data_IF_346341652505
#
_entry.id   IF_346341652505
#
_cell.length_a   1.000
_cell.length_b   1.000
_cell.length_c   1.000
_cell.angle_alpha   90.00
_cell.angle_beta   90.00
_cell.angle_gamma   90.00
#
_symmetry.space_group_name_H-M   'P 1'
#
loop_
_entity.id
_entity.type
_entity.pdbx_description
1 polymer ?
#
# COMPACT_ATOMS: atom_id res chain seq x y z
N UNK A 1 50.00 28.66 44.97
CA UNK A 1 48.90 27.81 44.30
C UNK A 1 47.86 28.32 43.34
N UNK A 2 47.96 28.25 41.85
CA UNK A 2 47.32 28.92 40.64
C UNK A 2 47.85 27.96 39.62
N UNK A 3 47.72 26.86 39.70
CA UNK A 3 47.82 25.91 38.19
C UNK A 3 46.69 24.55 38.33
N UNK A 4 45.45 24.56 38.95
CA UNK A 4 44.83 23.01 38.54
C UNK A 4 43.40 23.41 38.38
N UNK A 5 42.87 24.83 38.22
CA UNK A 5 41.32 24.72 38.15
C UNK A 5 41.43 25.64 36.38
N UNK A 6 41.78 24.79 35.31
CA UNK A 6 41.56 25.19 33.88
C UNK A 6 41.09 23.94 33.02
N UNK A 7 41.36 22.55 33.51
CA UNK A 7 40.49 21.16 32.84
C UNK A 7 39.55 20.75 33.15
N UNK A 8 38.51 21.15 34.07
CA UNK A 8 37.25 20.64 34.00
C UNK A 8 36.46 21.49 33.09
N UNK A 9 36.76 22.86 32.74
CA UNK A 9 35.47 23.26 32.07
C UNK A 9 34.94 22.73 30.80
N UNK A 10 36.50 21.96 30.00
CA UNK A 10 35.97 21.29 28.54
C UNK A 10 35.58 19.93 28.03
N UNK A 11 35.07 19.15 29.22
CA UNK A 11 34.39 17.98 29.43
C UNK A 11 33.35 18.10 29.41
N UNK A 12 32.52 19.09 29.48
CA UNK A 12 30.79 19.15 29.69
C UNK A 12 30.25 19.92 29.07
N UNK A 13 31.02 20.05 27.29
CA UNK A 13 30.48 20.56 26.41
C UNK A 13 30.64 19.46 25.15
N UNK A 14 31.27 17.94 25.97
CA UNK A 14 31.43 17.22 25.19
C UNK A 14 29.82 16.25 24.53
N UNK A 15 29.52 16.17 25.58
CA UNK A 15 28.04 15.12 25.99
C UNK A 15 26.72 15.76 25.59
N UNK A 16 26.59 16.45 24.82
CA UNK A 16 25.65 17.21 24.68
C UNK A 16 25.53 17.34 23.55
N UNK A 17 26.02 16.15 22.23
CA UNK A 17 26.14 16.03 20.93
C UNK A 17 25.92 14.85 20.51
N UNK A 18 25.69 14.39 21.73
CA UNK A 18 25.31 12.40 21.19
C UNK A 18 23.64 12.57 21.83
N UNK A 19 23.00 13.60 20.78
CA UNK A 19 21.46 13.19 20.64
C UNK A 19 21.93 11.29 19.88
N UNK A 20 20.97 10.43 20.85
CA UNK A 20 21.30 9.18 19.60
C UNK A 20 20.08 9.61 18.79
N UNK A 21 20.25 9.66 17.69
CA UNK A 21 19.28 9.68 16.63
C UNK A 21 18.32 8.40 16.97
N UNK A 22 17.38 9.05 16.93
CA UNK A 22 15.82 7.37 17.33
C UNK A 22 15.72 7.52 15.84
N UNK A 23 16.60 6.54 15.93
CA UNK A 23 16.15 5.92 14.44
C UNK A 23 14.64 5.04 14.69
N UNK A 24 13.67 5.76 14.28
CA UNK A 24 12.42 5.13 14.47
C UNK A 24 11.97 3.95 13.67
N UNK A 25 12.47 2.91 14.58
CA UNK A 25 12.21 1.56 13.56
C UNK A 25 11.55 1.39 13.21
N UNK A 26 11.52 1.27 11.26
CA UNK A 26 10.32 1.39 10.42
C UNK A 26 10.05 0.02 10.79
N UNK A 27 8.18 0.70 10.99
CA UNK A 27 7.30 -0.10 11.58
C UNK A 27 7.22 -1.25 10.29
N UNK A 28 7.06 -2.72 10.62
CA UNK A 28 6.86 -3.88 9.55
C UNK A 28 5.77 -4.38 9.74
N UNK A 29 5.05 -4.82 8.78
CA UNK A 29 3.92 -5.39 8.82
C UNK A 29 3.45 -6.84 7.66
N UNK A 30 3.09 -7.44 8.50
CA UNK A 30 2.48 -8.57 7.28
C UNK A 30 0.96 -8.11 7.01
N UNK A 31 0.85 -7.94 5.47
CA UNK A 31 -0.72 -7.54 4.99
C UNK A 31 -0.76 -8.80 4.23
N UNK A 32 -2.67 -9.42 4.60
CA UNK A 32 -3.37 -10.34 3.92
C UNK A 32 -4.13 -9.61 3.19
N UNK A 33 -4.74 -9.37 2.21
CA UNK A 33 -5.58 -9.41 1.14
C UNK A 33 -6.46 -10.27 0.47
N UNK A 34 -7.76 -9.89 1.24
CA UNK A 34 -8.94 -11.14 0.57
C UNK A 34 -9.82 -10.25 -0.18
N UNK A 35 -9.90 -10.30 -1.60
CA UNK A 35 -11.04 -10.23 -2.40
C UNK A 35 -12.14 -10.66 -2.69
N UNK A 36 -12.94 -9.72 -2.52
CA UNK A 36 -14.43 -10.31 -2.97
C UNK A 36 -14.68 -11.45 -4.13
N UNK A 37 -15.48 -12.08 -4.17
CA UNK A 37 -15.68 -13.31 -5.51
C UNK A 37 -15.35 -12.61 -6.99
N UNK A 38 -16.25 -11.40 -7.26
CA UNK A 38 -16.60 -10.45 -7.91
C UNK A 38 -16.29 -9.02 -8.36
N UNK A 39 -16.22 -8.45 -9.01
CA UNK A 39 -15.73 -7.11 -9.60
C UNK A 39 -17.26 -6.06 -9.01
N UNK A 40 -16.93 -5.26 -8.66
CA UNK A 40 -17.95 -3.94 -8.85
C UNK A 40 -19.43 -4.34 -9.15
N UNK A 41 -19.05 -4.36 -10.32
CA UNK A 41 -20.33 -4.54 -11.27
C UNK A 41 -21.07 -6.12 -11.68
N UNK A 42 -20.25 -7.16 -10.64
CA UNK A 42 -20.82 -8.76 -11.03
C UNK A 42 -19.78 -8.99 -11.80
N UNK A 43 -19.02 -8.51 -12.33
CA UNK A 43 -18.32 -9.60 -13.54
C UNK A 43 -17.28 -10.50 -12.75
N UNK A 44 -16.50 -11.47 -13.44
CA UNK A 44 -15.26 -11.82 -12.86
C UNK A 44 -13.78 -11.37 -13.00
N UNK A 45 -13.07 -11.28 -12.03
CA UNK A 45 -12.11 -10.66 -11.81
C UNK A 45 -10.92 -11.43 -13.27
N UNK A 46 -10.88 -12.82 -13.13
CA UNK A 46 -10.19 -13.33 -14.57
C UNK A 46 -11.13 -13.65 -15.66
N UNK A 47 -10.79 -13.65 -16.72
CA UNK A 47 -11.93 -14.06 -17.47
C UNK A 47 -11.92 -13.68 -19.29
N UNK A 48 -11.56 -14.90 -19.69
CA UNK A 48 -11.41 -14.31 -21.62
C UNK A 48 -13.01 -14.31 -22.35
N UNK A 49 -12.35 -12.81 -23.15
CA UNK A 49 -13.80 -12.30 -23.73
C UNK A 49 -13.94 -13.68 -24.90
N UNK A 50 -15.46 -14.29 -25.52
CA UNK A 50 -15.44 -15.81 -26.24
C UNK A 50 -14.66 -15.70 -27.56
N UNK A 51 -13.90 -16.85 -27.69
CA UNK A 51 -14.09 -17.71 -29.06
C UNK A 51 -14.14 -18.75 -29.19
N UNK A 52 -15.48 -19.52 -29.07
CA UNK A 52 -15.54 -21.18 -29.41
C UNK A 52 -15.85 -21.82 -27.89
N UNK A 53 -16.14 -22.55 -28.42
CA UNK A 53 -16.99 -23.91 -26.72
C UNK A 53 -16.41 -24.05 -25.93
N UNK A 54 -15.64 -23.09 -25.08
CA UNK A 54 -14.76 -23.62 -23.91
C UNK A 54 -15.28 -23.04 -22.40
N UNK A 55 -15.41 -23.93 -21.62
CA UNK A 55 -16.34 -23.64 -20.32
C UNK A 55 -15.49 -22.30 -19.70
N UNK A 56 -16.63 -21.64 -19.34
CA UNK A 56 -15.82 -19.96 -18.60
C UNK A 56 -15.48 -20.62 -17.24
N UNK A 57 -14.40 -19.98 -16.74
CA UNK A 57 -13.88 -20.17 -15.68
C UNK A 57 -14.75 -19.13 -14.50
N UNK A 58 -15.99 -18.78 -14.36
CA UNK A 58 -16.63 -18.32 -14.44
C UNK A 58 -16.13 -17.31 -12.59
N UNK A 59 -15.32 -18.15 -12.33
CA UNK A 59 -15.09 -17.93 -10.60
C UNK A 59 -13.71 -17.68 -10.29
N UNK A 60 -12.51 -17.31 -11.40
CA UNK A 60 -11.44 -17.42 -11.51
C UNK A 60 -10.83 -15.90 -10.61
N UNK A 61 -10.27 -16.59 -9.95
CA UNK A 61 -9.52 -15.60 -8.78
C UNK A 61 -8.34 -14.45 -9.25
N UNK A 62 -8.15 -13.64 -8.26
CA UNK A 62 -7.63 -11.97 -9.32
C UNK A 62 -6.19 -12.69 -8.96
N UNK A 63 -5.52 -12.38 -9.70
CA UNK A 63 -3.97 -12.14 -9.46
C UNK A 63 -3.28 -10.95 -8.17
N UNK A 64 -3.80 -10.68 -7.65
CA UNK A 64 -3.55 -10.13 -5.82
C UNK A 64 -2.63 -9.21 -6.12
N UNK A 65 -2.06 -8.07 -6.32
CA UNK A 65 -0.74 -6.96 -5.83
C UNK A 65 -1.38 -5.98 -4.83
N UNK A 66 -0.56 -5.43 -4.33
CA UNK A 66 -0.42 -3.84 -3.08
C UNK A 66 0.55 -3.21 -3.56
N UNK A 67 0.34 -1.94 -3.74
CA UNK A 67 1.16 -1.01 -4.31
C UNK A 67 0.97 0.08 -2.89
N UNK A 68 2.16 0.41 -2.43
CA UNK A 68 2.42 1.72 -1.75
C UNK A 68 2.46 2.69 -2.17
N UNK A 69 1.84 3.40 -1.57
CA UNK A 69 2.00 5.19 -2.97
C UNK A 69 2.59 6.21 -1.16
N UNK A 70 3.26 6.57 -1.44
CA UNK A 70 3.61 7.89 -0.22
C UNK A 70 3.49 8.94 -1.12
N UNK A 71 3.57 10.37 -0.44
CA UNK A 71 3.34 11.24 -0.69
C UNK A 71 4.42 11.70 -1.80
N UNK A 72 4.02 12.36 -3.06
CA UNK A 72 5.35 12.79 -4.11
C UNK A 72 6.50 11.56 -4.45
N UNK A 73 6.21 9.94 -4.47
CA UNK A 73 7.11 9.29 -4.46
C UNK A 73 6.40 8.31 -6.08
N UNK A 74 7.29 7.37 -6.36
CA UNK A 74 6.51 6.59 -7.37
C UNK A 74 5.88 5.39 -6.29
N UNK A 75 5.20 4.63 -6.67
CA UNK A 75 4.27 3.43 -6.45
C UNK A 75 5.48 2.26 -6.07
N UNK A 76 5.49 1.54 -5.19
CA UNK A 76 6.46 0.43 -4.88
C UNK A 76 5.01 -0.61 -4.62
N UNK A 77 5.59 -1.75 -5.56
CA UNK A 77 4.67 -2.56 -5.61
C UNK A 77 5.10 -3.65 -5.39
N UNK A 78 4.20 -4.42 -4.39
CA UNK A 78 4.90 -6.13 -3.71
C UNK A 78 4.19 -7.13 -4.82
N UNK A 79 5.39 -7.36 -6.28
CA UNK A 79 4.75 -7.66 -7.28
C UNK A 79 6.03 -8.55 -7.63
N UNK A 80 6.15 -9.52 -8.08
CA UNK A 80 7.03 -10.51 -8.48
C UNK A 80 7.60 -10.28 -9.92
N UNK A 81 8.46 -8.86 -10.26
CA UNK A 81 9.24 -9.43 -11.64
C UNK A 81 9.48 -10.55 -12.21
N UNK A 82 8.75 -10.80 -13.77
CA UNK A 82 9.67 -12.19 -14.51
C UNK A 82 9.90 -11.77 -15.79
N UNK A 83 11.18 -11.37 -16.23
CA UNK A 83 11.58 -10.99 -17.47
C UNK A 83 10.74 -9.46 -17.96
N UNK A 84 9.91 -9.32 -18.75
CA UNK A 84 9.29 -8.01 -18.89
C UNK A 84 7.92 -8.48 -18.54
N UNK A 85 7.19 -8.89 -17.48
CA UNK A 85 5.92 -9.67 -17.11
C UNK A 85 5.93 -9.33 -15.59
N UNK A 86 4.84 -8.45 -15.17
CA UNK A 86 4.88 -8.52 -13.33
C UNK A 86 4.09 -9.55 -13.01
N UNK A 87 4.20 -9.93 -12.30
CA UNK A 87 3.36 -11.57 -11.33
C UNK A 87 3.04 -11.18 -10.21
N UNK A 88 2.22 -11.60 -9.82
CA UNK A 88 1.53 -11.75 -8.28
C UNK A 88 2.08 -12.74 -7.75
N UNK A 89 2.29 -12.41 -6.23
CA UNK A 89 3.03 -13.49 -5.49
C UNK A 89 2.21 -14.34 -4.84
N UNK A 90 0.74 -14.51 -5.50
CA UNK A 90 -0.91 -15.18 -4.98
C UNK A 90 -1.14 -15.57 -6.19
N UNK A 91 -0.99 -15.84 -7.62
CA UNK A 91 -1.43 -16.16 -8.49
C UNK A 91 -2.33 -16.86 -8.61
N UNK A 92 -3.72 -16.66 -9.54
CA UNK A 92 -5.00 -17.16 -9.26
C UNK A 92 -5.85 -17.41 -7.69
N UNK A 93 -5.99 -16.37 -6.63
CA UNK A 93 -5.67 -16.67 -5.43
C UNK A 93 -6.87 -15.41 -5.26
N UNK A 94 -7.59 -15.88 -4.01
CA UNK A 94 -8.58 -15.35 -3.26
C UNK A 94 -7.90 -14.16 -2.39
N UNK A 95 -7.15 -14.69 -1.60
CA UNK A 95 -6.01 -14.47 -0.40
C UNK A 95 -4.95 -14.35 -0.75
N UNK A 96 -4.14 -13.44 -0.58
CA UNK A 96 -2.88 -13.11 -0.86
C UNK A 96 -1.76 -12.45 0.37
N UNK A 97 -0.88 -13.13 0.90
CA UNK A 97 -0.16 -12.57 2.27
C UNK A 97 1.07 -11.92 1.10
N UNK A 98 1.52 -10.47 2.19
CA UNK A 98 2.14 -10.20 2.08
C UNK A 98 3.22 -9.78 3.19
N UNK A 99 4.55 -10.64 2.92
CA UNK A 99 5.17 -10.68 4.69
C UNK A 99 6.34 -9.29 4.96
N UNK A 100 6.16 -8.60 6.02
CA UNK A 100 7.66 -8.16 6.39
C UNK A 100 7.78 -6.75 5.51
N UNK A 101 6.31 -6.39 5.51
CA UNK A 101 6.03 -4.99 4.47
C UNK A 101 5.96 -3.90 4.86
N UNK A 102 7.39 -3.07 5.09
CA UNK A 102 7.45 -1.45 5.50
C UNK A 102 6.34 -0.56 5.20
N UNK A 103 5.61 -0.16 6.10
CA UNK A 103 4.75 0.95 5.29
C UNK A 103 5.52 2.38 5.34
N UNK A 104 6.54 2.64 5.71
CA UNK A 104 6.97 4.09 5.93
C UNK A 104 6.08 4.91 6.27
N UNK A 105 6.30 5.90 6.48
CA UNK A 105 5.84 7.36 7.13
C UNK A 105 3.83 7.40 6.74
N UNK A 106 3.20 7.50 7.55
CA UNK A 106 1.80 8.08 7.58
C UNK A 106 1.81 9.23 6.82
N UNK A 107 0.10 9.78 6.26
CA UNK A 107 -0.01 9.02 5.73
C UNK A 107 0.38 8.11 4.58
N UNK A 108 -0.21 7.17 3.98
CA UNK A 108 0.17 5.95 3.12
C UNK A 108 -0.92 5.75 2.26
N UNK A 109 -1.04 5.75 0.84
CA UNK A 109 -1.94 5.37 0.34
C UNK A 109 -1.45 3.61 -0.03
N UNK A 110 -2.40 2.91 0.20
CA UNK A 110 -2.58 1.47 -0.53
C UNK A 110 -3.45 1.14 -1.89
N UNK A 111 -2.93 0.74 -3.26
CA UNK A 111 -3.35 0.61 -4.11
C UNK A 111 -3.66 -0.98 -4.05
N UNK A 112 -4.86 -1.92 -3.85
CA UNK A 112 -5.00 -3.48 -4.45
C UNK A 112 -5.35 -3.25 -5.81
N UNK A 113 -4.60 -3.73 -6.76
CA UNK A 113 -4.38 -4.62 -7.56
C UNK A 113 -4.51 -5.74 -8.14
N UNK A 114 -5.78 -6.01 -9.27
CA UNK A 114 -5.45 -7.30 -9.88
C UNK A 114 -4.50 -7.50 -11.68
N UNK A 115 -3.30 -8.33 -11.23
CA UNK A 115 -2.39 -7.89 -12.13
C UNK A 115 -2.88 -8.64 -13.73
N UNK A 116 -3.36 -7.85 -14.79
CA UNK A 116 -3.63 -8.42 -16.03
C UNK A 116 -2.57 -8.21 -17.18
N UNK A 117 -2.52 -9.17 -18.07
CA UNK A 117 -1.32 -9.79 -18.62
C UNK A 117 -1.30 -8.12 -19.85
N UNK A 118 -2.50 -7.57 -19.63
CA UNK A 118 -2.49 -5.99 -21.01
C UNK A 118 -3.15 -4.89 -19.96
N UNK A 119 -4.05 -5.10 -19.13
CA UNK A 119 -4.25 -3.65 -18.47
C UNK A 119 -5.23 -3.98 -17.36
N UNK A 120 -4.09 -3.41 -15.74
CA UNK A 120 -4.59 -4.22 -14.61
C UNK A 120 -5.61 -3.63 -14.28
N UNK A 121 -6.19 -4.35 -13.59
CA UNK A 121 -7.43 -3.45 -12.46
C UNK A 121 -7.01 -3.24 -11.52
N UNK A 122 -7.59 -1.91 -10.94
CA UNK A 122 -8.21 -1.49 -9.44
C UNK A 122 -8.87 -2.50 -8.67
N UNK A 123 -8.45 -3.22 -7.53
CA UNK A 123 -9.91 -4.16 -6.85
C UNK A 123 -10.27 -3.04 -5.62
N UNK A 124 -9.48 -2.17 -5.11
CA UNK A 124 -9.55 -1.04 -3.95
C UNK A 124 -8.54 0.18 -3.70
N UNK A 125 -9.06 0.97 -3.33
CA UNK A 125 -7.97 1.99 -2.86
C UNK A 125 -8.12 2.60 -1.09
N UNK A 126 -7.07 2.30 -0.33
CA UNK A 126 -7.53 3.21 1.60
C UNK A 126 -6.12 4.08 1.44
N UNK A 127 -6.43 4.98 2.05
CA UNK A 127 -5.43 5.49 2.72
C UNK A 127 -5.54 4.95 4.40
N UNK A 128 -4.15 5.10 4.68
CA UNK A 128 -3.96 4.47 6.32
C UNK A 128 -2.82 5.80 6.99
N UNK A 129 -3.76 6.21 7.73
CA UNK A 129 -3.56 7.81 8.62
C UNK A 129 -3.25 7.61 10.24
N UNK A 130 -3.02 8.36 10.68
CA UNK A 130 -2.88 8.55 11.96
C UNK A 130 -4.16 9.62 12.67
N UNK A 131 -4.81 9.87 11.73
CA UNK A 131 -6.00 10.54 12.37
C UNK A 131 -5.88 12.02 12.42
N UNK A 132 -5.02 12.78 12.45
CA UNK A 132 -4.72 14.19 12.49
C UNK A 132 -4.16 15.10 11.86
N UNK A 133 -3.91 15.16 10.52
CA UNK A 133 -3.86 15.59 9.38
C UNK A 133 -4.23 15.64 8.53
N UNK A 134 -5.20 16.44 7.81
CA UNK A 134 -6.04 16.80 6.99
C UNK A 134 -5.36 17.59 5.53
N UNK A 135 -4.09 17.96 6.17
CA UNK A 135 -3.33 18.67 4.48
C UNK A 135 -2.66 17.32 4.59
N UNK A 136 -2.34 16.61 5.32
CA UNK A 136 -1.39 15.66 4.50
C UNK A 136 -2.27 14.41 3.81
N UNK A 137 -3.44 14.10 4.27
CA UNK A 137 -4.53 13.33 3.65
C UNK A 137 -4.98 13.98 2.17
N UNK A 138 -5.08 15.27 2.07
CA UNK A 138 -5.13 15.56 1.03
C UNK A 138 -3.76 15.28 -0.24
N UNK A 139 -2.88 15.74 0.33
CA UNK A 139 -1.68 15.39 -0.44
C UNK A 139 -1.26 14.16 -1.05
N UNK A 140 -1.57 13.06 -0.26
CA UNK A 140 -1.49 11.60 -0.82
C UNK A 140 -2.59 11.26 -1.61
N UNK A 141 -3.89 11.98 -1.56
CA UNK A 141 -5.07 12.00 -2.69
C UNK A 141 -3.94 12.43 -4.23
N UNK A 142 -3.36 12.73 -4.31
CA UNK A 142 -2.55 13.60 -5.31
C UNK A 142 -1.73 12.75 -5.93
N UNK A 143 -0.90 12.05 -5.05
CA UNK A 143 0.03 10.80 -5.14
C UNK A 143 -0.99 9.50 -5.67
N UNK A 144 -2.09 9.44 -5.44
CA UNK A 144 -2.82 8.07 -5.64
C UNK A 144 -3.07 8.70 -7.14
N UNK A 145 -3.66 9.43 -7.49
CA UNK A 145 -3.91 9.42 -8.74
C UNK A 145 -2.93 9.27 -9.97
N UNK A 146 -1.45 9.54 -9.21
CA UNK A 146 -0.44 9.93 -10.20
C UNK A 146 -0.43 8.18 -10.05
N UNK A 147 -0.12 7.40 -9.29
CA UNK A 147 0.00 6.09 -9.06
C UNK A 147 -0.60 5.29 -9.87
N UNK A 148 -2.33 6.04 -10.05
CA UNK A 148 -3.03 5.29 -10.63
C UNK A 148 -2.86 5.45 -12.37
N UNK A 149 -2.53 6.79 -12.66
CA UNK A 149 -2.19 6.93 -13.87
C UNK A 149 -1.17 5.79 -14.66
N UNK A 150 -0.04 5.78 -13.84
CA UNK A 150 1.14 5.06 -13.79
C UNK A 150 0.40 3.69 -13.51
N UNK A 151 -0.01 3.12 -12.86
CA UNK A 151 -0.25 1.45 -13.02
C UNK A 151 -1.94 1.35 -13.92
N UNK A 152 -2.73 2.03 -14.20
CA UNK A 152 -4.00 1.73 -14.61
C UNK A 152 -4.03 2.82 -15.91
N UNK A 153 -2.85 3.21 -16.91
CA UNK A 153 -3.04 4.29 -18.13
C UNK A 153 -4.42 4.30 -18.93
N UNK A 154 -4.89 3.06 -18.82
CA UNK A 154 -6.36 2.63 -19.85
C UNK A 154 -7.34 3.21 -18.93
N UNK A 155 -7.67 3.96 -17.96
CA UNK A 155 -8.37 4.12 -17.13
C UNK A 155 -8.85 5.45 -17.48
N UNK A 156 -9.97 6.20 -17.70
CA UNK A 156 -9.70 7.69 -17.93
C UNK A 156 -9.56 8.30 -16.30
N UNK A 157 -9.44 9.73 -16.34
CA UNK A 157 -9.16 10.51 -15.28
C UNK A 157 -10.42 10.44 -14.25
N UNK A 158 -11.53 10.12 -14.74
CA UNK A 158 -12.89 10.76 -14.55
C UNK A 158 -12.97 9.32 -13.11
N UNK A 159 -12.50 8.03 -13.58
CA UNK A 159 -12.46 6.99 -12.79
C UNK A 159 -11.46 7.07 -11.91
N UNK A 160 -10.11 7.13 -12.15
CA UNK A 160 -9.22 7.64 -11.28
C UNK A 160 -9.64 7.98 -9.97
N UNK A 161 -10.48 9.55 -10.28
CA UNK A 161 -10.48 10.21 -9.60
C UNK A 161 -11.91 9.71 -8.53
N UNK A 162 -12.75 8.89 -8.68
CA UNK A 162 -13.48 8.41 -7.98
C UNK A 162 -13.08 7.82 -7.50
N UNK A 163 -12.29 6.72 -8.01
CA UNK A 163 -11.61 6.00 -6.98
C UNK A 163 -10.54 6.64 -5.98
N UNK A 164 -10.28 7.67 -5.80
CA UNK A 164 -9.32 8.66 -4.87
C UNK A 164 -10.36 9.22 -4.26
N UNK A 165 -11.56 9.06 -4.25
CA UNK A 165 -12.78 10.06 -3.60
C UNK A 165 -13.37 8.37 -2.66
N UNK A 166 -13.33 7.69 -3.22
CA UNK A 166 -14.06 6.70 -2.55
C UNK A 166 -13.06 5.90 -1.65
N UNK A 167 -11.91 5.69 -1.48
CA UNK A 167 -10.80 5.59 -0.90
C UNK A 167 -11.17 5.64 0.84
N UNK A 168 -10.68 4.51 1.92
CA UNK A 168 -11.23 4.49 2.97
C UNK A 168 -10.16 5.19 3.34
N UNK A 169 -10.62 6.47 4.13
CA UNK A 169 -9.67 6.75 5.02
C UNK A 169 -9.19 5.90 6.08
N UNK A 170 -8.13 5.02 6.46
CA UNK A 170 -8.40 4.00 7.16
C UNK A 170 -7.20 4.56 8.69
N UNK A 171 -7.66 4.81 9.78
CA UNK A 171 -6.42 4.61 10.77
C UNK A 171 -5.59 3.84 10.62
N UNK A 172 -4.24 3.17 11.02
CA UNK A 172 -3.19 2.57 11.26
C UNK A 172 -4.01 2.09 12.54
N UNK A 173 -3.67 2.49 13.57
CA UNK A 173 -4.09 1.89 14.97
C UNK A 173 -5.44 1.23 14.93
N UNK A 174 -6.23 0.93 13.98
CA UNK A 174 -7.51 0.25 13.84
C UNK A 174 -7.48 -0.92 12.98
N UNK A 175 -6.92 -0.53 11.89
CA UNK A 175 -6.19 -1.92 11.07
C UNK A 175 -5.41 -2.96 11.46
N UNK A 176 -3.86 -1.81 12.66
CA UNK A 176 -3.35 -2.81 13.02
C UNK A 176 -3.09 -3.81 14.47
N UNK A 177 -4.52 -4.15 14.30
CA UNK A 177 -5.10 -4.79 15.46
C UNK A 177 -5.24 -6.32 14.92
N UNK A 178 -4.61 -6.81 13.98
CA UNK A 178 -5.07 -7.85 13.13
C UNK A 178 -6.64 -8.34 12.86
N UNK A 179 -7.34 -7.37 13.37
CA UNK A 179 -9.01 -7.59 12.68
C UNK A 179 -8.72 -6.85 11.22
N UNK A 180 -9.94 -7.70 10.25
CA UNK A 180 -9.96 -7.10 9.03
C UNK A 180 -10.46 -5.56 8.97
N UNK A 181 -9.53 -4.99 7.57
CA UNK A 181 -10.37 -3.62 7.36
C UNK A 181 -10.98 -3.82 6.12
N UNK A 182 -12.29 -3.88 6.19
CA UNK A 182 -13.33 -3.93 4.85
C UNK A 182 -13.18 -2.77 3.83
N UNK A 183 -13.27 -2.90 2.53
CA UNK A 183 -13.26 -2.10 1.44
C UNK A 183 -14.34 -2.09 0.89
N UNK A 184 -14.46 -1.62 -0.59
CA UNK A 184 -15.19 -1.87 -1.33
C UNK A 184 -15.40 -3.59 -1.60
N UNK A 185 -14.41 -3.89 -2.45
CA UNK A 185 -14.46 -4.85 -3.22
C UNK A 185 -13.31 -6.30 -2.81
N UNK A 186 -12.92 -5.86 -1.46
CA UNK A 186 -11.68 -6.49 -0.73
C UNK A 186 -12.08 -5.93 0.85
N UNK A 187 -10.91 -7.04 1.48
CA UNK A 187 -10.91 -6.57 3.24
C UNK A 187 -8.99 -6.64 2.82
N UNK A 188 -8.40 -6.01 4.00
CA UNK A 188 -7.07 -6.42 4.38
C UNK A 188 -6.85 -6.47 5.87
N UNK A 189 -6.22 -7.24 6.57
CA UNK A 189 -5.58 -7.56 7.96
C UNK A 189 -4.44 -7.14 8.07
N UNK A 190 -3.86 -5.95 8.62
CA UNK A 190 -2.30 -5.82 8.95
C UNK A 190 -2.14 -6.40 10.48
N UNK A 191 -0.81 -7.13 10.01
CA UNK A 191 -0.20 -7.73 11.36
C UNK A 191 0.75 -6.98 11.49
N UNK A 192 1.10 -6.44 12.88
CA UNK A 192 2.69 -6.04 13.11
C UNK A 192 3.30 -6.53 13.52
N UNK A 193 4.71 -6.56 13.43
CA UNK A 193 5.41 -7.51 13.40
C UNK A 193 6.92 -7.19 14.50
#
# INVERSE_FOLDING_TARGET
>A
MIRILNRIGAALVFALLLSPGVQAQEQRFDITVTADSTKANGSPWDGVPRLGNSKINLNAAPDIAVCLVRANAKPECLWKPQGRRLLSMCQNAWTCKFDNVALGPLPIGLVFVDIDARNHDIIDVAVLTDRTDTKANDEIADSLRTAMSVLTPHRSEDTKEHLVRAAKLLPLADCASGKPCRLTQSQFVLMKR
#
